data_IF_414947034511
#
_entry.id   IF_414947034511
#
_cell.length_a   1.000
_cell.length_b   1.000
_cell.length_c   1.000
_cell.angle_alpha   90.00
_cell.angle_beta   90.00
_cell.angle_gamma   90.00
#
_symmetry.space_group_name_H-M   'P 1'
#
loop_
_entity.id
_entity.type
_entity.pdbx_description
1 polymer ?
#
# COMPACT_ATOMS: atom_id res chain seq x y z
N UNK A 1 17.65 45.94 14.85
CA UNK A 1 17.83 44.67 15.98
C UNK A 1 16.36 43.85 15.28
N UNK A 2 16.18 43.36 14.51
CA UNK A 2 14.90 42.68 14.39
C UNK A 2 14.89 40.57 14.57
N UNK A 3 14.60 40.45 15.72
CA UNK A 3 14.87 39.56 16.16
C UNK A 3 13.21 39.02 15.66
N UNK A 4 13.38 38.23 14.35
CA UNK A 4 12.24 37.93 13.56
C UNK A 4 12.00 36.51 14.60
N UNK A 5 11.19 36.18 15.63
CA UNK A 5 10.52 35.21 16.33
C UNK A 5 9.66 34.03 14.69
N UNK A 6 10.47 32.84 15.49
CA UNK A 6 10.43 31.73 14.38
C UNK A 6 8.83 31.65 15.44
N UNK A 7 7.94 31.84 14.55
CA UNK A 7 6.84 31.05 15.59
C UNK A 7 5.92 31.33 14.84
N UNK A 8 4.78 30.59 13.53
CA UNK A 8 3.74 31.05 12.89
C UNK A 8 3.57 29.81 11.70
N UNK A 9 3.75 28.62 11.50
CA UNK A 9 3.52 27.90 10.69
C UNK A 9 1.95 27.80 10.64
N UNK A 10 0.76 28.71 9.07
CA UNK A 10 -0.59 28.49 9.26
C UNK A 10 -1.27 27.44 9.33
N UNK A 11 -2.07 26.64 9.85
CA UNK A 11 -2.20 25.39 10.12
C UNK A 11 -3.01 24.91 8.62
N UNK A 12 -3.83 26.06 8.16
CA UNK A 12 -4.32 25.97 7.17
C UNK A 12 -3.92 25.93 6.05
N UNK A 13 -2.67 26.26 6.03
CA UNK A 13 -2.09 26.07 4.94
C UNK A 13 -2.02 25.09 3.79
N UNK A 14 -2.48 25.27 2.78
CA UNK A 14 -2.19 23.72 1.36
C UNK A 14 -0.29 24.12 1.79
N UNK A 15 -0.06 22.45 1.49
CA UNK A 15 1.66 22.04 1.44
C UNK A 15 1.29 20.99 1.12
N UNK A 16 2.94 20.95 -0.48
CA UNK A 16 3.10 19.64 -0.75
C UNK A 16 3.35 18.70 0.35
N UNK A 17 3.43 17.49 0.11
CA UNK A 17 3.78 16.08 1.21
C UNK A 17 3.88 15.03 0.12
N UNK A 18 4.79 14.09 0.84
CA UNK A 18 4.88 13.01 0.15
C UNK A 18 5.13 11.70 1.57
N UNK A 19 4.87 10.83 1.31
CA UNK A 19 5.04 9.42 2.27
C UNK A 19 6.06 8.76 1.52
N UNK A 20 6.92 7.60 2.54
CA UNK A 20 7.68 7.01 1.95
C UNK A 20 7.70 5.75 3.13
N UNK A 21 8.03 4.50 2.76
CA UNK A 21 7.70 3.04 3.61
C UNK A 21 9.21 3.27 4.32
N UNK A 22 9.59 2.01 5.40
CA UNK A 22 10.69 1.37 5.99
C UNK A 22 11.96 2.08 4.90
N UNK A 23 11.94 1.32 3.34
CA UNK A 23 12.88 1.05 2.46
C UNK A 23 13.24 2.95 2.09
N UNK A 24 12.35 3.87 2.74
CA UNK A 24 12.62 5.16 1.88
C UNK A 24 12.24 5.47 0.33
N UNK A 25 10.83 4.18 0.01
CA UNK A 25 10.46 4.04 -1.26
C UNK A 25 9.13 5.11 -1.35
N UNK A 26 9.05 6.10 -2.31
CA UNK A 26 8.23 7.11 -2.54
C UNK A 26 6.94 6.29 -2.59
N UNK A 27 5.90 6.40 -1.91
CA UNK A 27 4.04 5.69 -1.74
C UNK A 27 2.88 6.42 -1.43
N UNK A 28 3.17 7.50 -1.46
CA UNK A 28 2.21 8.48 -1.58
C UNK A 28 2.70 10.18 -1.98
N UNK A 29 2.44 11.07 -2.13
CA UNK A 29 2.51 12.23 -3.13
C UNK A 29 0.97 12.68 -2.94
N UNK A 30 1.02 14.67 -2.17
CA UNK A 30 -0.04 14.70 -2.79
C UNK A 30 0.04 16.31 -1.90
N UNK A 31 -1.09 17.29 -2.02
CA UNK A 31 -1.35 18.16 -1.28
C UNK A 31 -2.40 17.96 -0.06
N UNK A 32 -2.06 18.66 1.11
CA UNK A 32 -3.15 18.31 2.02
C UNK A 32 -2.66 19.74 2.55
N UNK A 33 -3.84 19.95 3.58
CA UNK A 33 -3.97 21.52 4.67
C UNK A 33 -2.76 20.95 5.56
N UNK A 34 -1.53 21.36 6.45
CA UNK A 34 -0.79 21.39 7.57
C UNK A 34 -1.63 20.62 8.58
N UNK A 35 -2.58 20.81 8.89
CA UNK A 35 -3.53 20.49 9.93
C UNK A 35 -3.76 18.80 9.94
N UNK A 36 -3.82 18.38 8.44
CA UNK A 36 -4.46 17.04 8.23
C UNK A 36 -3.42 15.82 7.35
N UNK A 37 -2.14 16.47 7.67
CA UNK A 37 -0.93 16.03 7.00
C UNK A 37 -0.79 14.27 7.64
N UNK A 38 -1.04 14.81 8.78
CA UNK A 38 -1.07 13.40 9.62
C UNK A 38 -1.67 11.81 9.26
N UNK A 39 -2.96 12.50 8.99
CA UNK A 39 -4.24 11.04 8.78
C UNK A 39 -3.67 10.70 7.49
N UNK A 40 -2.81 11.52 6.40
CA UNK A 40 -2.31 10.86 4.91
C UNK A 40 -1.03 10.08 5.44
N UNK A 41 -0.10 10.09 6.32
CA UNK A 41 0.58 9.46 6.87
C UNK A 41 0.84 7.81 7.42
N UNK A 42 -0.52 7.23 7.47
CA UNK A 42 -0.94 5.90 7.75
C UNK A 42 0.08 5.24 6.75
N UNK A 43 1.17 3.69 8.04
CA UNK A 43 1.65 3.12 7.17
C UNK A 43 2.97 3.71 6.80
N UNK A 44 3.51 4.88 7.03
CA UNK A 44 4.46 5.57 6.20
C UNK A 44 5.61 6.60 7.22
N UNK A 45 6.51 7.48 6.68
CA UNK A 45 6.94 8.12 6.83
C UNK A 45 6.74 9.44 6.21
N UNK A 46 6.04 10.57 6.90
CA UNK A 46 5.90 11.61 6.25
C UNK A 46 7.01 12.82 5.66
N UNK A 47 6.85 13.28 4.50
CA UNK A 47 8.03 14.51 3.97
C UNK A 47 7.07 15.51 3.48
N UNK A 48 7.54 16.71 4.38
CA UNK A 48 7.17 18.04 3.63
C UNK A 48 7.86 18.52 2.34
N UNK A 49 7.29 18.87 0.96
CA UNK A 49 7.56 19.17 -0.17
C UNK A 49 7.05 18.09 -1.24
N UNK A 50 7.68 18.54 -2.40
CA UNK A 50 7.13 17.83 -4.26
C UNK A 50 8.32 16.57 -3.92
N UNK A 51 8.00 15.78 -4.08
CA UNK A 51 8.33 14.45 -5.06
C UNK A 51 8.34 14.25 -6.31
N UNK A 52 9.59 14.35 -6.92
CA UNK A 52 9.69 13.94 -8.23
C UNK A 52 8.31 12.92 -9.09
N UNK A 53 7.97 13.23 -10.15
CA UNK A 53 7.03 12.87 -11.01
C UNK A 53 7.81 11.10 -11.08
N UNK A 54 7.43 10.33 -10.87
CA UNK A 54 8.05 8.63 -10.94
C UNK A 54 8.28 7.79 -9.67
N UNK A 55 9.09 6.66 -9.75
CA UNK A 55 9.77 6.13 -8.69
C UNK A 55 10.63 6.38 -7.99
N UNK A 56 10.75 6.38 -6.70
CA UNK A 56 12.02 7.01 -5.92
C UNK A 56 11.99 6.82 -5.11
N UNK A 57 13.07 6.60 -4.43
CA UNK A 57 13.49 6.16 -3.27
C UNK A 57 14.02 7.73 -2.38
N UNK A 58 13.98 8.27 -1.45
CA UNK A 58 13.91 9.44 -0.54
C UNK A 58 14.83 8.51 -0.05
N UNK A 59 16.40 9.70 -0.11
CA UNK A 59 17.25 8.58 1.09
C UNK A 59 18.51 10.24 1.06
N UNK A 60 18.59 10.53 2.76
CA UNK A 60 19.54 11.33 3.18
C UNK A 60 19.23 12.97 2.98
N UNK A 61 17.70 12.68 2.36
CA UNK A 61 17.41 14.32 1.36
C UNK A 61 17.49 14.27 -0.05
N UNK A 62 17.94 13.27 -0.82
CA UNK A 62 17.57 13.28 -1.90
C UNK A 62 17.01 12.02 -2.41
N UNK A 63 16.71 12.41 -3.86
CA UNK A 63 15.67 11.42 -4.64
C UNK A 63 16.54 10.56 -5.38
N UNK A 64 16.47 9.05 -5.26
CA UNK A 64 17.17 8.59 -5.81
C UNK A 64 16.20 7.43 -7.16
N UNK A 65 16.47 7.66 -8.33
CA UNK A 65 15.36 6.83 -9.23
C UNK A 65 15.39 5.54 -8.49
N UNK A 66 14.25 5.22 -8.86
CA UNK A 66 13.65 3.36 -7.81
C UNK A 66 13.63 2.67 -8.90
N UNK A 67 14.12 1.97 -9.67
CA UNK A 67 13.55 1.09 -10.08
C UNK A 67 13.71 -0.22 -9.17
N UNK A 68 12.17 -0.59 -8.97
CA UNK A 68 12.12 -1.84 -7.92
C UNK A 68 12.57 -2.93 -8.80
N UNK A 69 13.47 -3.66 -8.14
CA UNK A 69 14.26 -5.12 -8.76
C UNK A 69 13.16 -5.89 -9.76
N UNK A 70 12.59 -5.24 -10.98
CA UNK A 70 11.89 -5.74 -11.80
C UNK A 70 11.74 -7.48 -11.42
N UNK A 71 12.71 -8.28 -11.20
CA UNK A 71 12.63 -9.28 -11.04
C UNK A 71 12.18 -9.66 -9.95
N UNK A 72 12.10 -9.16 -9.18
CA UNK A 72 11.13 -10.39 -8.00
C UNK A 72 9.74 -9.75 -7.70
N UNK A 73 9.07 -8.87 -7.67
CA UNK A 73 7.63 -8.30 -8.13
C UNK A 73 6.98 -9.15 -9.50
N UNK A 74 7.76 -8.69 -10.37
CA UNK A 74 6.74 -9.03 -11.81
C UNK A 74 7.28 -10.57 -11.66
N UNK A 75 8.21 -11.74 -11.71
CA UNK A 75 8.04 -13.07 -10.80
C UNK A 75 7.15 -13.89 -10.14
N UNK A 76 7.11 -12.93 -9.13
CA UNK A 76 5.59 -13.25 -8.20
C UNK A 76 4.31 -12.68 -9.15
N UNK A 77 4.31 -11.89 -9.59
CA UNK A 77 3.15 -11.71 -10.05
C UNK A 77 2.62 -12.72 -11.24
N UNK A 78 3.17 -12.89 -12.08
CA UNK A 78 3.47 -13.56 -13.02
C UNK A 78 3.14 -15.23 -12.89
N UNK A 79 4.06 -15.59 -11.95
CA UNK A 79 4.28 -16.78 -11.25
C UNK A 79 2.64 -16.90 -10.83
N UNK A 80 1.49 -15.88 -9.89
CA UNK A 80 0.44 -16.45 -9.61
C UNK A 80 -0.09 -16.84 -10.16
N UNK A 81 -0.88 -17.99 -9.66
CA UNK A 81 -2.07 -18.27 -10.57
C UNK A 81 -3.56 -17.30 -10.59
N UNK A 82 -4.55 -17.70 -11.08
CA UNK A 82 -5.56 -16.87 -11.79
C UNK A 82 -6.08 -16.67 -10.48
N UNK A 83 -7.08 -15.84 -9.74
CA UNK A 83 -7.29 -15.27 -8.52
C UNK A 83 -8.79 -15.94 -7.92
N UNK A 84 -9.23 -16.75 -8.95
CA UNK A 84 -10.31 -17.65 -8.92
C UNK A 84 -9.41 -19.00 -8.57
N UNK A 85 -8.21 -19.43 -8.95
CA UNK A 85 -7.73 -20.45 -9.16
C UNK A 85 -6.98 -20.20 -7.16
N UNK A 86 -6.48 -19.32 -7.31
CA UNK A 86 -5.59 -19.29 -5.29
C UNK A 86 -6.83 -19.02 -4.50
N UNK A 87 -7.88 -18.73 -4.65
CA UNK A 87 -9.62 -18.64 -3.73
C UNK A 87 -9.66 -19.95 -3.85
N UNK A 88 -9.74 -21.03 -4.92
CA UNK A 88 -10.01 -22.38 -4.84
C UNK A 88 -9.41 -23.32 -3.98
N UNK A 89 -8.09 -23.08 -4.60
CA UNK A 89 -7.29 -23.76 -3.71
C UNK A 89 -7.18 -23.53 -2.43
N UNK A 90 -7.34 -21.78 -1.62
CA UNK A 90 -7.86 -22.05 0.12
C UNK A 90 -9.14 -22.36 0.15
N UNK A 91 -9.73 -22.50 -0.69
CA UNK A 91 -11.39 -23.23 -0.36
C UNK A 91 -11.37 -24.74 -0.23
N UNK A 92 -10.08 -25.40 -1.04
CA UNK A 92 -9.72 -26.96 -0.70
C UNK A 92 -8.84 -27.05 0.57
N UNK A 93 -8.01 -26.60 0.79
CA UNK A 93 -7.14 -26.06 1.78
C UNK A 93 -8.09 -26.53 3.65
N UNK A 94 -9.16 -25.75 3.50
CA UNK A 94 -10.21 -25.72 4.19
C UNK A 94 -10.94 -26.91 4.29
N UNK A 95 -11.69 -27.35 3.16
CA UNK A 95 -12.60 -28.24 2.93
C UNK A 95 -11.80 -29.19 3.53
N UNK A 96 -10.36 -30.20 2.82
CA UNK A 96 -9.73 -31.34 3.61
C UNK A 96 -9.12 -30.76 4.70
N UNK A 97 -9.32 -29.90 5.66
CA UNK A 97 -9.48 -29.99 7.14
C UNK A 97 -8.15 -29.69 7.65
N UNK A 98 -6.99 -28.79 6.67
CA UNK A 98 -6.05 -28.47 6.55
C UNK A 98 -5.79 -26.82 7.50
N UNK A 99 -6.73 -26.36 7.07
CA UNK A 99 -6.84 -25.13 8.23
C UNK A 99 -8.57 -25.04 8.39
N UNK A 100 -8.90 -24.32 9.64
CA UNK A 100 -10.17 -24.21 9.45
C UNK A 100 -10.82 -23.20 8.82
N UNK A 101 -12.17 -23.73 8.91
CA UNK A 101 -13.14 -23.25 7.92
C UNK A 101 -13.30 -21.56 8.15
N UNK A 102 -13.07 -20.76 7.69
CA UNK A 102 -13.69 -19.25 7.72
C UNK A 102 -14.76 -18.67 7.41
N UNK A 103 -15.63 -18.84 7.99
CA UNK A 103 -17.35 -18.63 7.87
C UNK A 103 -17.48 -16.90 7.96
N UNK A 104 -18.09 -16.58 6.93
CA UNK A 104 -19.40 -17.25 6.00
C UNK A 104 -19.08 -17.31 4.66
N UNK A 105 -17.57 -17.10 4.85
CA UNK A 105 -16.25 -17.41 3.24
C UNK A 105 -16.33 -19.03 2.84
N UNK A 106 -16.20 -19.84 3.22
CA UNK A 106 -16.33 -21.18 3.50
C UNK A 106 -17.91 -21.49 2.67
N UNK A 107 -18.81 -21.25 3.78
CA UNK A 107 -20.42 -21.58 3.03
C UNK A 107 -20.83 -21.28 1.75
N UNK A 108 -20.39 -19.65 2.17
CA UNK A 108 -20.74 -19.07 0.66
C UNK A 108 -20.11 -19.62 -0.84
N UNK A 109 -19.02 -20.18 -1.05
CA UNK A 109 -18.36 -20.92 -2.33
C UNK A 109 -19.08 -22.12 -1.84
N UNK A 110 -19.06 -23.03 -0.72
CA UNK A 110 -19.52 -24.66 -0.78
C UNK A 110 -20.84 -24.37 -1.75
N UNK A 111 -21.76 -23.30 -0.94
CA UNK A 111 -23.36 -23.40 -2.03
C UNK A 111 -23.00 -23.05 -2.93
N UNK A 112 -22.20 -22.88 -3.97
CA UNK A 112 -22.10 -22.53 -5.45
C UNK A 112 -21.72 -23.88 -5.82
N UNK A 113 -20.42 -24.16 -5.36
CA UNK A 113 -20.50 -24.92 -5.98
C UNK A 113 -20.98 -26.82 -5.76
N UNK A 114 -21.79 -26.72 -4.96
CA UNK A 114 -22.70 -27.70 -4.68
C UNK A 114 -24.13 -27.05 -6.05
N UNK A 115 -24.09 -26.17 -6.16
CA UNK A 115 -25.09 -25.86 -7.31
C UNK A 115 -24.50 -26.27 -8.37
N UNK A 116 -23.04 -26.29 -8.60
CA UNK A 116 -22.72 -25.78 -10.16
C UNK A 116 -21.45 -26.91 -10.29
N UNK A 117 -21.87 -28.08 -9.98
CA UNK A 117 -20.95 -29.07 -9.78
C UNK A 117 -19.89 -29.13 -10.68
N UNK A 118 -18.52 -29.09 -10.55
CA UNK A 118 -17.53 -29.62 -11.76
C UNK A 118 -18.32 -31.17 -12.56
N UNK A 119 -17.84 -31.14 -13.62
CA UNK A 119 -17.54 -32.45 -14.18
C UNK A 119 -16.44 -33.09 -14.75
#
# INVERSE_FOLDING_TARGET
>A
MNSSTVDGDDPYEVVSYFVTDQQGVVIQTGTSQRLHLNDHAQGGRLHLGTAPQGRFKYINGEFELYTPDVSYDLARRDGYPPIEEQLDMLWHAMDQGAMPKAEPFYTTLQRVKQQHPKT
#
